data_IF_867838761699
#
_entry.id   IF_867838761699
#
_cell.length_a   1.000
_cell.length_b   1.000
_cell.length_c   1.000
_cell.angle_alpha   90.00
_cell.angle_beta   90.00
_cell.angle_gamma   90.00
#
_symmetry.space_group_name_H-M   'P 1'
#
loop_
_entity.id
_entity.type
_entity.pdbx_description
1 polymer ?
#
# COMPACT_ATOMS: atom_id res chain seq x y z
N UNK A 1 2.19 6.23 17.89
CA UNK A 1 2.32 7.11 16.76
C UNK A 1 1.59 6.11 15.60
N UNK A 2 1.02 7.20 14.91
CA UNK A 2 0.48 6.72 13.43
C UNK A 2 1.86 6.42 12.63
N UNK A 3 1.48 5.13 12.36
CA UNK A 3 2.30 5.38 10.53
C UNK A 3 1.79 6.20 10.06
N UNK A 4 3.17 6.70 9.44
CA UNK A 4 2.99 7.43 8.67
C UNK A 4 3.01 7.16 7.32
N UNK A 5 1.95 8.05 6.36
CA UNK A 5 2.06 7.91 4.75
C UNK A 5 3.72 8.92 4.46
N UNK A 6 4.17 8.57 3.35
CA UNK A 6 5.47 9.48 2.98
C UNK A 6 4.31 10.72 2.06
N UNK A 7 4.93 12.18 1.93
CA UNK A 7 4.15 13.41 2.37
C UNK A 7 3.94 13.15 0.68
N UNK A 8 4.11 12.64 0.07
CA UNK A 8 4.19 12.29 -1.69
C UNK A 8 2.59 11.20 -2.00
N UNK A 9 2.41 10.65 -1.02
CA UNK A 9 1.05 10.29 -0.69
C UNK A 9 -0.02 10.90 -0.54
N UNK A 10 -1.09 11.10 -1.83
CA UNK A 10 -2.44 12.03 -1.14
C UNK A 10 -3.40 11.07 -0.94
N UNK A 11 -3.63 11.70 0.35
CA UNK A 11 -5.23 11.10 0.84
C UNK A 11 -6.25 11.82 0.41
N UNK A 12 -7.53 10.66 0.20
CA UNK A 12 -8.21 10.50 -1.01
C UNK A 12 -9.87 10.71 0.05
N UNK A 13 -10.63 11.22 0.12
CA UNK A 13 -11.32 11.70 0.98
C UNK A 13 -12.46 10.49 0.43
N UNK A 14 -12.90 9.94 1.40
CA UNK A 14 -14.07 8.94 1.41
C UNK A 14 -14.41 7.97 2.66
N UNK A 15 -15.15 7.29 2.31
CA UNK A 15 -16.07 6.38 3.79
C UNK A 15 -14.54 5.87 4.81
N UNK A 16 -13.85 5.78 3.34
CA UNK A 16 -12.43 4.90 4.51
C UNK A 16 -11.89 5.49 4.17
N UNK A 17 -10.50 5.74 5.08
CA UNK A 17 -9.16 6.39 5.10
C UNK A 17 -8.48 5.75 3.43
N UNK A 18 -8.22 6.41 2.65
CA UNK A 18 -7.63 5.90 1.55
C UNK A 18 -6.29 6.78 1.25
N UNK A 19 -4.87 6.34 0.61
CA UNK A 19 -4.31 6.94 0.21
C UNK A 19 -3.33 6.66 -1.19
N UNK A 20 -3.22 7.22 -1.88
CA UNK A 20 -3.27 6.94 -3.69
C UNK A 20 -1.60 8.01 -4.07
N UNK A 21 -0.58 7.56 -4.82
CA UNK A 21 0.21 7.85 -4.88
C UNK A 21 0.59 7.51 -6.72
N UNK A 22 1.03 8.23 -7.58
CA UNK A 22 1.24 7.91 -8.87
C UNK A 22 2.60 8.11 -9.07
N UNK A 23 2.98 6.88 -9.53
CA UNK A 23 4.70 6.67 -10.11
C UNK A 23 4.47 6.13 -11.67
N UNK A 24 4.48 6.73 -12.54
CA UNK A 24 4.55 6.81 -13.91
C UNK A 24 3.86 7.34 -14.65
N UNK A 25 3.39 6.09 -15.20
CA UNK A 25 2.32 5.29 -15.69
C UNK A 25 0.94 4.33 -15.02
N UNK A 26 1.71 3.67 -13.32
CA UNK A 26 1.07 3.24 -12.62
C UNK A 26 0.20 3.98 -11.43
N UNK A 27 -0.67 3.76 -10.58
CA UNK A 27 -1.13 4.24 -9.52
C UNK A 27 -0.77 3.37 -8.33
N UNK A 28 -0.51 3.55 -6.97
CA UNK A 28 -0.25 3.11 -5.81
C UNK A 28 -1.70 3.17 -5.03
N UNK A 29 -2.35 2.54 -4.75
CA UNK A 29 -3.28 3.25 -3.19
C UNK A 29 -3.07 2.16 -2.29
N UNK A 30 -3.28 2.61 -1.61
CA UNK A 30 -4.04 2.19 0.01
C UNK A 30 -4.51 2.18 0.69
N UNK A 31 -5.62 1.02 1.23
CA UNK A 31 -7.00 1.69 2.00
C UNK A 31 -7.18 0.85 3.28
N UNK A 32 -7.34 0.98 4.33
CA UNK A 32 -7.81 1.11 5.72
C UNK A 32 -8.85 -0.05 5.17
N UNK A 33 -7.89 -0.99 6.26
CA UNK A 33 -9.15 -2.22 6.40
C UNK A 33 -8.90 -2.90 8.23
N UNK A 34 -9.47 -3.71 8.28
CA UNK A 34 -9.77 -4.51 9.57
C UNK A 34 -8.84 -5.40 8.75
N UNK A 35 -7.50 -6.15 9.94
CA UNK A 35 -6.95 -7.21 9.65
C UNK A 35 -6.03 -7.67 10.72
N UNK A 36 -6.25 -8.88 10.81
CA UNK A 36 -5.66 -9.74 12.66
C UNK A 36 -3.97 -9.29 11.63
N UNK A 37 -3.30 -9.03 12.87
CA UNK A 37 -1.38 -8.60 12.87
C UNK A 37 -1.35 -9.69 13.80
N UNK A 38 -0.19 -10.74 12.82
CA UNK A 38 0.49 -11.97 13.83
C UNK A 38 1.55 -11.51 15.11
N UNK A 39 1.58 -10.25 14.71
CA UNK A 39 2.55 -9.65 15.65
C UNK A 39 1.90 -9.46 16.75
N UNK A 40 0.87 -8.51 16.49
CA UNK A 40 0.10 -7.91 17.63
C UNK A 40 -0.92 -9.05 18.34
N UNK A 41 -1.05 -9.93 17.71
CA UNK A 41 -2.11 -11.07 18.19
C UNK A 41 -3.38 -10.82 18.19
N UNK A 42 -3.46 -10.03 17.88
CA UNK A 42 -5.03 -8.94 17.75
C UNK A 42 -5.77 -8.58 16.11
N UNK A 43 -7.40 -8.35 16.14
CA UNK A 43 -7.58 -7.64 15.14
C UNK A 43 -6.92 -5.97 14.99
N UNK A 44 -7.53 -5.70 13.88
CA UNK A 44 -7.01 -4.07 14.39
C UNK A 44 -6.98 -3.46 12.92
N UNK A 45 -7.06 -2.20 12.90
CA UNK A 45 -6.94 -1.45 11.22
C UNK A 45 -5.30 -1.41 10.76
N UNK A 46 -5.37 -1.76 9.56
CA UNK A 46 -4.11 -1.68 8.89
C UNK A 46 -4.83 -1.44 7.37
N UNK A 47 -3.30 -1.11 6.74
CA UNK A 47 -3.48 -0.76 5.44
C UNK A 47 -3.32 -2.33 4.40
N UNK A 48 -4.28 -2.32 3.79
CA UNK A 48 -4.22 -3.28 2.29
C UNK A 48 -3.79 -2.16 0.85
N UNK A 49 -2.74 -1.98 0.31
CA UNK A 49 -1.74 -2.23 -0.58
C UNK A 49 -2.30 -2.77 -2.30
N UNK A 50 -2.46 -1.82 -3.04
CA UNK A 50 -2.90 -1.85 -4.55
C UNK A 50 -2.03 -1.39 -5.70
N UNK A 51 -1.75 -1.59 -6.65
CA UNK A 51 -1.22 -1.10 -7.96
C UNK A 51 -1.94 -1.54 -8.86
N UNK A 52 -2.39 -0.17 -10.13
CA UNK A 52 -2.69 -0.56 -11.39
C UNK A 52 -2.10 -0.07 -12.35
N UNK A 53 -2.23 -0.58 -13.56
CA UNK A 53 -1.38 0.25 -14.54
C UNK A 53 -1.89 1.52 -15.10
N UNK A 54 -2.12 1.76 -16.70
CA UNK A 54 -2.72 3.09 -17.07
C UNK A 54 -3.98 2.99 -17.39
N UNK A 55 -4.66 1.34 -17.83
CA UNK A 55 -5.50 0.94 -18.43
C UNK A 55 -6.78 0.74 -17.02
N UNK A 56 -6.24 0.74 -15.17
CA UNK A 56 -6.66 0.47 -14.40
C UNK A 56 -6.72 -1.09 -13.85
N UNK A 57 -5.89 -1.73 -14.87
CA UNK A 57 -5.21 -2.88 -14.38
C UNK A 57 -5.03 -3.63 -13.34
N UNK A 58 -5.31 -3.76 -12.78
CA UNK A 58 -4.74 -4.41 -11.28
C UNK A 58 -3.51 -5.57 -11.96
N UNK A 59 -2.35 -5.02 -11.06
CA UNK A 59 -0.95 -5.72 -10.68
C UNK A 59 -0.98 -6.84 -10.31
N UNK A 60 -0.61 -8.17 -10.53
CA UNK A 60 -1.23 -9.42 -9.55
C UNK A 60 -0.49 -9.91 -8.45
N UNK A 61 0.85 -9.57 -8.15
CA UNK A 61 1.27 -9.45 -7.42
C UNK A 61 1.49 -8.19 -6.36
N UNK A 62 0.79 -6.83 -6.62
CA UNK A 62 0.65 -5.83 -5.97
C UNK A 62 -0.30 -6.00 -4.11
N UNK A 63 -0.78 -7.17 -4.05
CA UNK A 63 -1.35 -7.44 -2.63
C UNK A 63 -0.69 -7.12 -1.71
N UNK A 64 -0.21 -6.39 -0.50
CA UNK A 64 0.25 -6.43 0.51
C UNK A 64 -0.31 -5.76 2.03
N UNK A 65 -0.27 -6.43 3.08
CA UNK A 65 -1.15 -5.32 4.45
C UNK A 65 0.23 -4.85 5.14
N UNK A 66 0.14 -3.65 6.10
CA UNK A 66 0.63 -3.22 6.68
C UNK A 66 -0.25 -2.89 8.27
N UNK A 67 0.42 -3.35 9.87
CA UNK A 67 -0.18 -2.99 10.54
C UNK A 67 0.77 -1.86 10.75
N UNK A 68 -0.24 -0.24 11.00
CA UNK A 68 0.79 0.52 11.25
C UNK A 68 0.97 0.79 12.90
N UNK A 69 0.57 0.09 13.92
CA UNK A 69 0.59 0.09 15.20
C UNK A 69 2.06 -0.83 15.37
N UNK A 70 2.44 -1.58 14.98
CA UNK A 70 3.71 -2.56 15.29
C UNK A 70 4.62 -2.41 14.09
N UNK A 71 4.39 -1.71 12.90
CA UNK A 71 5.12 -1.83 11.49
C UNK A 71 5.36 -3.38 10.81
N UNK A 72 4.15 -4.53 11.65
CA UNK A 72 3.91 -5.61 10.49
C UNK A 72 3.85 -5.94 8.91
N UNK A 73 4.22 -6.30 8.42
CA UNK A 73 4.06 -6.56 6.80
C UNK A 73 4.92 -5.12 6.24
N UNK A 74 4.20 -4.83 4.78
CA UNK A 74 4.96 -3.51 3.76
C UNK A 74 4.88 -2.60 3.92
N UNK A 75 5.88 -1.58 4.72
CA UNK A 75 5.21 -0.15 4.65
C UNK A 75 4.85 0.41 3.48
N UNK A 76 4.68 1.29 3.51
CA UNK A 76 4.34 2.49 2.19
C UNK A 76 6.02 2.62 1.71
N UNK A 77 6.78 2.95 2.32
CA UNK A 77 7.98 2.68 1.50
C UNK A 77 8.38 1.65 0.72
N UNK A 78 8.25 0.68 1.40
CA UNK A 78 8.76 -0.73 1.01
C UNK A 78 8.14 -1.10 -0.07
N UNK A 79 6.58 -0.74 0.00
CA UNK A 79 5.76 -1.36 -1.24
C UNK A 79 6.27 -0.20 -2.49
N UNK A 80 6.72 0.93 -1.64
CA UNK A 80 7.04 1.91 -3.57
C UNK A 80 8.28 0.85 -3.77
N UNK A 81 9.10 1.02 -3.09
CA UNK A 81 10.00 0.00 -3.62
C UNK A 81 10.38 -1.09 -4.35
N UNK A 82 9.12 -2.16 -4.02
CA UNK A 82 8.74 -3.01 -4.71
C UNK A 82 8.09 -3.21 -6.13
N UNK A 83 7.08 -2.01 -6.06
CA UNK A 83 6.69 -1.83 -6.79
C UNK A 83 7.79 -1.55 -7.95
N UNK A 84 8.27 -0.46 -7.55
CA UNK A 84 9.55 -0.40 -8.87
C UNK A 84 10.64 -1.65 -9.63
N UNK A 85 10.47 -2.16 -7.99
CA UNK A 85 11.87 -3.35 -8.28
C UNK A 85 10.96 -4.66 -9.28
N UNK A 86 9.91 -4.94 -8.67
CA UNK A 86 9.53 -6.04 -9.29
C UNK A 86 7.99 -6.37 -10.09
N UNK A 87 7.34 -4.84 -10.05
CA UNK A 87 6.63 -4.67 -10.83
C UNK A 87 6.34 -3.99 -12.31
N UNK A 88 7.15 -3.18 -12.18
CA UNK A 88 7.24 -1.43 -13.02
C UNK A 88 8.91 -2.14 -14.28
N UNK A 89 9.68 -2.76 -13.39
CA UNK A 89 11.00 -3.36 -13.95
C UNK A 89 10.70 -4.05 -15.21
N UNK A 90 11.37 -3.60 -16.59
CA UNK A 90 11.22 -4.34 -17.38
C UNK A 90 12.14 -5.80 -17.08
N UNK A 91 12.38 -7.44 -17.25
CA UNK A 91 13.12 -8.30 -17.03
C UNK A 91 14.27 -7.60 -18.44
N UNK A 92 15.37 -7.26 -18.20
CA UNK A 92 16.01 -6.63 -18.84
C UNK A 92 16.59 -8.06 -19.86
#
# INVERSE_FOLDING_TARGET
MEGKFPPDWERVPGEKVEYRKKLGSFEMSAVETEGFCDKCKEKGLGFSFRTVDSRGDYMGKSGAYWCPKCGEGMNPEAYEDFVQSELITPEM
#
